data_IF_537397930466
#
_entry.id   IF_537397930466
#
_cell.length_a   1.000
_cell.length_b   1.000
_cell.length_c   1.000
_cell.angle_alpha   90.00
_cell.angle_beta   90.00
_cell.angle_gamma   90.00
#
_symmetry.space_group_name_H-M   'P 1'
#
loop_
_entity.id
_entity.type
_entity.pdbx_description
1 polymer ?
#
# COMPACT_ATOMS: atom_id res chain seq x y z
N UNK A 1 -7.91 16.49 27.21
CA UNK A 1 -7.75 15.32 26.21
C UNK A 1 -6.64 15.67 24.90
N UNK A 2 -5.68 14.61 24.53
CA UNK A 2 -4.79 15.05 24.15
C UNK A 2 -4.96 15.52 22.49
N UNK A 3 -5.19 16.58 22.15
CA UNK A 3 -5.67 17.36 20.69
C UNK A 3 -4.18 16.34 19.80
N UNK A 4 -2.76 16.19 20.43
CA UNK A 4 -1.82 15.69 19.68
C UNK A 4 -2.09 14.30 18.86
N UNK A 5 -2.78 13.49 19.68
CA UNK A 5 -2.72 12.28 19.49
C UNK A 5 -3.82 11.75 18.73
N UNK A 6 -5.12 12.73 18.57
CA UNK A 6 -5.91 12.28 17.88
C UNK A 6 -5.98 12.82 16.34
N UNK A 7 -5.18 13.93 16.75
CA UNK A 7 -5.22 14.75 15.29
C UNK A 7 -4.26 14.63 14.29
N UNK A 8 -2.94 14.55 14.92
CA UNK A 8 -1.73 13.56 13.57
C UNK A 8 -1.76 12.75 12.84
N UNK A 9 -2.21 11.62 13.08
CA UNK A 9 -3.13 10.64 12.30
C UNK A 9 -3.80 10.87 11.04
N UNK A 10 -5.20 11.58 11.59
CA UNK A 10 -6.07 12.10 10.86
C UNK A 10 -5.41 12.77 10.00
N UNK A 11 -4.48 13.73 10.14
CA UNK A 11 -3.88 15.35 8.94
C UNK A 11 -3.20 14.81 8.26
N UNK A 12 -2.09 13.23 8.51
CA UNK A 12 -1.15 12.60 7.42
C UNK A 12 -2.04 11.97 6.49
N UNK A 13 -3.24 11.36 7.09
CA UNK A 13 -3.76 10.57 6.31
C UNK A 13 -4.82 11.30 5.19
N UNK A 14 -5.44 12.83 5.58
CA UNK A 14 -6.06 13.15 4.70
C UNK A 14 -5.11 14.23 3.67
N UNK A 15 -3.36 14.35 4.23
CA UNK A 15 -2.59 14.84 3.45
C UNK A 15 -2.44 13.59 2.63
N UNK A 16 -2.00 12.63 3.07
CA UNK A 16 -1.53 11.18 1.89
C UNK A 16 -2.51 11.24 0.55
N UNK A 17 -4.09 11.18 1.71
CA UNK A 17 -4.95 10.73 0.39
C UNK A 17 -5.20 11.78 -0.29
N UNK A 18 -5.01 13.40 -0.09
CA UNK A 18 -5.00 14.47 -1.03
C UNK A 18 -4.20 14.50 -2.15
N UNK A 19 -2.95 13.97 -1.62
CA UNK A 19 -1.89 14.28 -2.31
C UNK A 19 -1.59 12.97 -3.41
N UNK A 20 -1.69 11.92 -2.88
CA UNK A 20 -2.17 10.61 -3.92
C UNK A 20 -3.75 10.42 -4.89
N UNK A 21 -4.61 10.74 -4.43
CA UNK A 21 -6.13 11.43 -4.86
C UNK A 21 -5.69 12.33 -6.00
N UNK A 22 -5.62 13.59 -5.38
CA UNK A 22 -5.73 15.19 -5.86
C UNK A 22 -7.37 15.34 -5.66
N UNK A 23 -8.16 14.72 -4.77
CA UNK A 23 -9.09 15.35 -4.24
C UNK A 23 -8.88 16.47 -3.08
N UNK A 24 -9.57 17.22 -2.86
CA UNK A 24 -9.11 18.76 -2.34
C UNK A 24 -10.31 18.32 -1.26
N UNK A 25 -10.17 17.02 -0.50
CA UNK A 25 -11.13 17.25 0.88
C UNK A 25 -10.62 17.26 2.03
N UNK A 26 -11.19 17.79 3.53
CA UNK A 26 -10.64 18.24 4.60
C UNK A 26 -10.82 16.87 5.24
N UNK A 27 -11.88 16.12 5.10
CA UNK A 27 -12.36 14.93 6.05
C UNK A 27 -13.00 13.80 4.61
N UNK A 28 -11.79 12.89 4.48
CA UNK A 28 -12.43 11.74 3.90
C UNK A 28 -13.06 10.26 4.72
N UNK A 29 -13.17 10.61 5.98
CA UNK A 29 -13.40 9.97 7.00
C UNK A 29 -14.99 10.28 7.72
N UNK A 30 -15.70 11.58 7.08
CA UNK A 30 -16.46 11.90 7.33
C UNK A 30 -18.10 10.45 7.08
N UNK A 31 -18.99 10.19 7.64
CA UNK A 31 -19.99 9.36 7.57
C UNK A 31 -20.88 9.57 6.99
N UNK A 32 -21.37 11.04 6.49
CA UNK A 32 -22.09 11.68 5.86
C UNK A 32 -21.65 11.65 4.11
N UNK A 33 -21.73 10.86 3.33
CA UNK A 33 -21.29 11.00 2.12
C UNK A 33 -22.73 11.16 0.61
N UNK A 34 -23.05 11.87 -0.02
CA UNK A 34 -23.79 11.40 -1.14
C UNK A 34 -23.27 11.75 -2.66
N UNK A 35 -23.80 10.38 -3.01
CA UNK A 35 -23.27 10.21 -4.55
C UNK A 35 -24.73 10.10 -5.40
N UNK A 36 -24.52 10.61 -6.90
CA UNK A 36 -25.19 10.27 -8.02
C UNK A 36 -24.76 8.85 -7.90
N UNK A 37 -25.79 8.15 -8.41
CA UNK A 37 -26.33 6.22 -8.83
C UNK A 37 -24.77 6.21 -9.86
N UNK A 38 -24.57 7.29 -10.86
CA UNK A 38 -23.37 6.92 -11.43
C UNK A 38 -22.18 6.97 -11.59
N UNK A 39 -22.02 7.56 -10.05
CA UNK A 39 -20.84 7.51 -9.27
C UNK A 39 -20.67 5.72 -9.12
N UNK A 40 -21.23 5.71 -7.85
CA UNK A 40 -21.77 4.21 -7.04
C UNK A 40 -21.37 3.21 -8.49
N UNK A 41 -21.92 3.13 -9.19
CA UNK A 41 -22.03 2.22 -10.52
C UNK A 41 -20.54 1.94 -11.13
N UNK A 42 -19.82 2.89 -11.31
CA UNK A 42 -18.77 2.96 -12.08
C UNK A 42 -17.01 2.76 -10.77
N UNK A 43 -17.60 2.69 -9.87
CA UNK A 43 -16.68 2.67 -8.68
C UNK A 43 -16.69 1.76 -8.04
N UNK A 44 -15.55 0.99 -7.88
CA UNK A 44 -14.90 -0.54 -7.22
C UNK A 44 -14.87 -0.61 -6.00
N UNK A 45 -15.76 -0.88 -4.91
CA UNK A 45 -15.61 -0.97 -3.41
C UNK A 45 -15.49 -2.75 -2.79
N UNK A 46 -14.03 -2.61 -1.93
CA UNK A 46 -13.97 -3.62 -1.64
C UNK A 46 -13.45 -3.32 0.11
N UNK A 47 -14.37 -4.78 0.72
CA UNK A 47 -13.29 -4.41 1.94
C UNK A 47 -13.35 -3.24 2.76
N UNK A 48 -12.47 -2.70 3.38
CA UNK A 48 -12.43 -1.46 4.45
C UNK A 48 -12.44 -0.35 3.18
N UNK A 49 -12.76 -0.34 2.05
CA UNK A 49 -12.75 0.92 1.18
C UNK A 49 -13.82 1.55 1.06
N UNK A 50 -14.83 1.79 2.13
CA UNK A 50 -15.92 2.74 2.09
C UNK A 50 -15.53 3.80 2.39
N UNK A 51 -14.18 4.04 3.08
CA UNK A 51 -13.70 5.09 3.48
C UNK A 51 -13.42 5.96 2.45
N UNK A 52 -12.59 5.78 1.31
CA UNK A 52 -12.24 6.06 0.69
C UNK A 52 -12.75 6.10 -0.75
N UNK A 53 -14.16 6.40 -0.38
CA UNK A 53 -15.19 6.36 -1.74
C UNK A 53 -14.64 7.25 -2.58
N UNK A 54 -13.92 9.08 -2.02
CA UNK A 54 -14.18 10.19 -2.80
C UNK A 54 -12.85 9.76 -3.52
N UNK A 55 -11.91 8.82 -3.10
CA UNK A 55 -10.47 8.76 -4.09
C UNK A 55 -10.87 8.02 -5.38
N UNK A 56 -11.36 6.74 -4.82
CA UNK A 56 -11.52 5.75 -6.02
C UNK A 56 -12.69 6.49 -6.94
N UNK A 57 -13.59 7.28 -6.56
CA UNK A 57 -14.57 8.29 -7.31
C UNK A 57 -13.26 9.52 -8.46
N UNK A 58 -12.41 9.74 -8.02
CA UNK A 58 -11.80 10.63 -8.33
C UNK A 58 -10.47 10.00 -9.32
N UNK A 59 -10.50 8.62 -9.25
CA UNK A 59 -9.66 7.45 -9.99
C UNK A 59 -10.53 6.83 -11.18
N UNK A 60 -11.84 7.48 -10.99
CA UNK A 60 -12.77 6.66 -12.29
C UNK A 60 -13.01 7.52 -12.80
N UNK A 61 -12.49 9.03 -12.68
CA UNK A 61 -12.73 10.51 -13.41
C UNK A 61 -13.62 11.34 -13.20
N UNK A 62 -14.08 11.67 -12.12
CA UNK A 62 -15.49 12.33 -11.54
C UNK A 62 -14.65 13.08 -10.97
N UNK A 63 -14.28 14.11 -11.52
CA UNK A 63 -13.67 15.67 -11.27
C UNK A 63 -14.95 16.71 -10.11
N UNK A 64 -16.13 16.30 -9.94
CA UNK A 64 -17.10 17.05 -9.45
C UNK A 64 -17.08 16.57 -8.03
N UNK A 65 -16.08 16.94 -6.65
CA UNK A 65 -16.41 16.65 -5.65
C UNK A 65 -16.35 17.51 -4.54
N UNK A 66 -16.97 17.73 -3.72
CA UNK A 66 -16.94 18.91 -3.25
C UNK A 66 -17.55 18.34 -1.15
N UNK A 67 -17.11 19.56 -0.51
CA UNK A 67 -17.44 19.36 0.89
C UNK A 67 -18.46 20.00 1.39
N UNK A 68 -19.48 19.94 2.09
CA UNK A 68 -20.47 20.71 2.99
C UNK A 68 -19.64 20.66 4.67
N UNK A 69 -19.97 21.92 4.83
CA UNK A 69 -19.79 21.44 6.38
C UNK A 69 -21.13 21.02 6.68
N UNK A 70 -20.82 20.34 8.10
CA UNK A 70 -21.70 19.42 9.03
C UNK A 70 -21.46 18.98 10.18
N UNK A 71 -22.63 20.06 10.93
CA UNK A 71 -23.00 19.65 12.41
C UNK A 71 -22.94 18.54 13.16
N UNK A 72 -21.33 17.87 13.77
CA UNK A 72 -21.69 17.02 13.96
C UNK A 72 -21.94 17.00 15.27
N UNK A 73 -23.02 16.34 16.29
CA UNK A 73 -23.51 16.17 17.22
C UNK A 73 -22.79 14.87 18.04
N UNK A 74 -23.08 15.60 19.39
CA UNK A 74 -21.86 14.37 20.75
C UNK A 74 -23.01 13.16 20.40
N UNK A 75 -22.39 12.12 20.59
CA UNK A 75 -23.04 10.40 20.72
C UNK A 75 -23.45 10.89 22.33
N UNK A 76 -24.78 10.61 21.99
CA UNK A 76 -25.93 10.66 23.31
C UNK A 76 -26.00 9.24 23.89
N UNK A 77 -25.26 8.44 23.35
CA UNK A 77 -25.90 6.77 23.96
C UNK A 77 -24.66 5.90 23.47
N UNK A 78 -24.47 5.02 24.36
CA UNK A 78 -23.43 3.90 24.02
C UNK A 78 -21.84 4.34 24.18
N UNK A 79 -20.94 3.63 24.08
CA UNK A 79 -19.81 3.69 24.09
C UNK A 79 -18.76 3.46 22.50
N UNK A 80 -17.57 4.08 22.51
CA UNK A 80 -16.98 3.69 20.85
C UNK A 80 -16.57 2.78 21.00
N UNK A 81 -17.07 1.78 20.07
CA UNK A 81 -16.48 0.40 19.33
C UNK A 81 -14.85 0.34 18.81
N UNK A 82 -14.41 1.99 18.81
CA UNK A 82 -12.98 2.08 18.12
C UNK A 82 -12.68 2.61 19.56
N UNK A 83 -11.22 1.61 19.50
CA UNK A 83 -9.89 1.77 20.32
C UNK A 83 -8.62 1.75 19.62
N UNK A 84 -7.91 1.95 20.42
CA UNK A 84 -6.49 2.23 20.05
C UNK A 84 -5.61 1.65 18.61
N UNK A 85 -6.47 0.31 18.71
CA UNK A 85 -6.19 -0.33 17.44
C UNK A 85 -6.67 0.24 15.98
N UNK A 86 -7.38 1.64 15.94
CA UNK A 86 -7.97 1.96 14.83
C UNK A 86 -6.75 2.98 14.33
N UNK A 87 -5.89 2.98 15.01
CA UNK A 87 -4.50 3.80 14.66
C UNK A 87 -4.02 3.08 13.97
N UNK A 88 -3.38 2.09 14.32
CA UNK A 88 -2.42 0.92 13.74
C UNK A 88 -3.10 0.77 12.53
N UNK A 89 -4.50 0.34 12.43
CA UNK A 89 -5.26 -0.51 11.39
C UNK A 89 -5.40 0.62 10.24
N UNK A 90 -6.21 1.96 10.47
CA UNK A 90 -6.17 2.74 9.81
C UNK A 90 -4.38 3.66 9.10
N UNK A 91 -3.48 3.25 9.50
CA UNK A 91 -2.23 3.63 9.27
C UNK A 91 -1.70 2.26 7.95
N UNK A 92 -1.96 1.14 8.25
CA UNK A 92 -1.45 -0.28 7.27
C UNK A 92 -2.91 -0.18 6.52
N UNK A 93 -3.77 0.53 6.83
CA UNK A 93 -4.94 0.58 5.54
C UNK A 93 -4.35 1.66 4.26
N UNK A 94 -3.96 2.98 5.10
CA UNK A 94 -3.39 3.75 3.55
C UNK A 94 -2.11 3.45 3.11
N UNK A 95 -1.44 2.07 3.76
CA UNK A 95 -0.58 1.72 3.24
C UNK A 95 -0.75 1.04 2.00
N UNK A 96 -1.92 0.23 2.41
CA UNK A 96 -2.42 -0.44 1.61
C UNK A 96 -3.04 -0.06 0.08
N UNK A 97 -3.74 0.82 0.36
CA UNK A 97 -4.82 1.77 -0.45
C UNK A 97 -3.40 2.47 -1.19
N UNK A 98 -2.52 3.00 -1.23
CA UNK A 98 -1.38 4.14 -2.02
C UNK A 98 -0.46 2.89 -2.25
N UNK A 99 -0.37 1.65 -1.96
CA UNK A 99 0.44 0.51 -2.57
C UNK A 99 -0.89 -0.53 -3.51
N UNK A 100 -1.88 -0.42 -3.68
CA UNK A 100 -2.74 -1.26 -4.47
C UNK A 100 -3.58 -0.18 -5.66
N UNK A 101 -3.29 0.91 -5.16
CA UNK A 101 -3.27 2.17 -6.37
C UNK A 101 -2.35 2.72 -6.94
N UNK A 102 -1.09 2.33 -6.32
CA UNK A 102 0.52 2.46 -7.53
C UNK A 102 0.74 1.76 -7.83
N UNK A 103 0.38 0.08 -7.47
CA UNK A 103 1.23 -0.70 -7.96
C UNK A 103 0.10 -2.44 -7.98
N UNK A 104 -1.10 -2.19 -7.35
CA UNK A 104 -1.80 -3.32 -7.82
C UNK A 104 -2.51 -3.14 -9.11
N UNK A 105 -2.02 -2.54 -10.03
CA UNK A 105 -2.42 -3.05 -11.52
C UNK A 105 -0.75 -3.53 -12.28
N UNK A 106 -0.09 -3.15 -12.20
CA UNK A 106 1.13 -3.64 -12.21
C UNK A 106 2.66 -4.37 -11.39
N UNK A 107 2.43 -4.95 -10.58
CA UNK A 107 3.41 -5.59 -9.47
C UNK A 107 4.71 -5.85 -9.41
N UNK A 108 4.59 -5.95 -11.00
CA UNK A 108 5.91 -6.75 -11.36
C UNK A 108 7.40 -5.66 -11.99
N UNK A 109 6.64 -4.53 -11.86
CA UNK A 109 7.34 -3.20 -11.87
C UNK A 109 8.41 -2.65 -11.10
N UNK A 110 7.74 -2.66 -10.13
CA UNK A 110 8.04 -2.51 -8.64
C UNK A 110 8.95 -3.05 -7.96
N UNK A 111 8.64 -4.40 -7.65
CA UNK A 111 8.99 -5.69 -6.88
C UNK A 111 10.24 -6.33 -7.74
N UNK A 112 10.14 -6.42 -9.40
CA UNK A 112 10.90 -7.24 -10.07
C UNK A 112 12.06 -6.14 -10.27
N UNK A 113 11.62 -5.07 -10.56
CA UNK A 113 12.63 -4.28 -10.92
C UNK A 113 13.70 -3.77 -9.25
N UNK A 114 13.51 -3.71 -8.27
CA UNK A 114 13.63 -3.17 -7.01
C UNK A 114 14.88 -4.60 -7.00
N UNK A 115 13.76 -5.57 -6.90
CA UNK A 115 14.36 -7.31 -6.69
C UNK A 115 15.49 -7.62 -7.59
N UNK A 116 15.44 -7.01 -8.44
CA UNK A 116 16.83 -7.48 -10.11
C UNK A 116 17.87 -6.29 -9.70
N UNK A 117 17.51 -5.24 -9.46
CA UNK A 117 18.48 -3.95 -8.53
C UNK A 117 19.38 -4.87 -7.63
N UNK A 118 18.96 -4.62 -6.25
CA UNK A 118 18.87 -5.86 -5.23
C UNK A 118 20.06 -6.48 -5.63
N UNK A 119 19.86 -8.02 -6.43
CA UNK A 119 20.48 -9.41 -6.51
C UNK A 119 21.73 -8.88 -7.10
N UNK A 120 21.52 -7.31 -8.72
CA UNK A 120 22.72 -7.10 -9.43
C UNK A 120 23.80 -6.55 -8.03
N UNK A 121 23.33 -5.91 -7.14
CA UNK A 121 24.58 -5.10 -6.33
C UNK A 121 24.83 -5.92 -5.12
N UNK A 122 24.50 -6.89 -4.98
CA UNK A 122 24.71 -8.41 -4.07
C UNK A 122 25.69 -9.05 -5.09
N UNK A 123 25.09 -9.08 -6.15
CA UNK A 123 25.87 -10.43 -7.04
C UNK A 123 27.50 -9.68 -7.39
N UNK A 124 27.44 -8.31 -7.90
CA UNK A 124 28.60 -7.10 -8.01
C UNK A 124 29.67 -7.74 -6.57
N UNK A 125 28.62 -7.37 -5.30
CA UNK A 125 29.91 -7.39 -4.07
C UNK A 125 30.46 -9.21 -4.27
N UNK A 126 29.84 -10.17 -4.10
CA UNK A 126 29.85 -11.48 -4.21
C UNK A 126 30.74 -11.51 -4.78
N UNK A 127 30.56 -11.13 -6.38
CA UNK A 127 31.74 -11.36 -7.56
C UNK A 127 33.14 -10.70 -7.04
N UNK A 128 33.05 -9.99 -6.49
CA UNK A 128 34.29 -8.77 -6.43
C UNK A 128 35.16 -9.42 -5.06
N UNK A 129 34.34 -9.99 -3.91
CA UNK A 129 35.14 -11.03 -3.49
C UNK A 129 35.31 -11.97 -3.46
N UNK A 130 34.90 -13.00 -4.61
CA UNK A 130 35.45 -13.98 -5.05
C UNK A 130 36.65 -13.64 -6.29
N UNK A 131 36.84 -12.84 -6.86
CA UNK A 131 38.20 -11.93 -7.73
C UNK A 131 39.03 -11.85 -6.34
N UNK A 132 38.83 -11.00 -5.25
CA UNK A 132 39.52 -10.99 -4.59
C UNK A 132 40.21 -12.17 -3.88
N UNK A 133 39.62 -12.93 -3.57
CA UNK A 133 39.96 -14.47 -2.93
C UNK A 133 40.79 -15.58 -3.98
N UNK A 134 40.43 -15.30 -5.45
CA UNK A 134 40.96 -16.46 -6.36
C UNK A 134 42.61 -15.79 -6.81
N UNK A 135 42.52 -14.52 -7.25
CA UNK A 135 43.42 -13.95 -8.03
C UNK A 135 44.31 -12.72 -6.97
N UNK A 136 44.17 -12.36 -6.13
CA UNK A 136 44.96 -10.95 -4.91
C UNK A 136 45.56 -11.59 -4.14
N UNK A 137 44.20 -12.32 -3.57
CA UNK A 137 44.91 -12.46 -1.89
C UNK A 137 44.27 -13.79 -1.58
N UNK A 138 44.93 -14.89 -2.37
CA UNK A 138 45.10 -16.50 -2.34
C UNK A 138 45.14 -16.75 -0.76
N UNK A 139 46.00 -16.61 0.33
CA UNK A 139 46.16 -16.84 1.17
C UNK A 139 45.32 -16.03 2.36
N UNK A 140 45.04 -14.54 2.02
CA UNK A 140 43.91 -14.22 2.86
C UNK A 140 42.84 -14.72 3.84
N UNK A 141 42.23 -13.81 4.39
CA UNK A 141 41.14 -14.67 5.44
C UNK A 141 40.37 -15.54 4.53
N UNK A 142 39.78 -15.71 4.87
CA UNK A 142 38.34 -16.68 4.48
C UNK A 142 37.20 -16.09 3.73
N UNK A 143 36.62 -16.32 3.14
CA UNK A 143 35.18 -15.50 2.70
C UNK A 143 34.16 -15.16 3.56
N UNK A 144 33.91 -16.49 4.34
CA UNK A 144 32.86 -16.74 5.19
C UNK A 144 32.92 -15.68 6.67
N UNK A 145 34.53 -15.10 6.91
CA UNK A 145 34.85 -14.45 8.06
C UNK A 145 34.81 -13.08 7.36
N UNK A 146 34.43 -12.84 6.26
CA UNK A 146 33.99 -11.23 5.81
C UNK A 146 32.71 -10.41 6.03
N UNK A 147 32.30 -9.80 6.76
CA UNK A 147 30.65 -9.26 7.25
C UNK A 147 30.43 -9.07 5.74
N UNK A 148 30.77 -8.40 4.71
CA UNK A 148 30.59 -8.06 3.57
C UNK A 148 30.33 -9.28 2.51
N UNK A 149 30.38 -10.62 3.27
CA UNK A 149 30.15 -11.91 1.93
C UNK A 149 28.61 -11.64 2.56
N UNK A 150 28.29 -11.67 3.84
CA UNK A 150 26.85 -12.15 4.20
C UNK A 150 25.92 -11.02 4.14
N UNK A 151 26.37 -9.51 3.81
CA UNK A 151 26.01 -8.66 3.37
C UNK A 151 25.51 -8.88 1.74
N UNK A 152 26.18 -9.71 0.94
CA UNK A 152 26.35 -9.36 -0.30
C UNK A 152 25.20 -10.90 -0.50
N UNK A 153 25.21 -12.16 0.08
CA UNK A 153 24.41 -13.23 -0.15
C UNK A 153 23.10 -12.66 0.83
N UNK A 154 22.60 -11.96 1.52
CA UNK A 154 21.61 -11.18 2.42
C UNK A 154 20.94 -10.21 1.20
N UNK A 155 21.55 -9.46 0.74
CA UNK A 155 21.02 -8.73 -0.34
C UNK A 155 20.56 -9.43 -1.42
N UNK A 156 21.37 -10.47 -2.00
CA UNK A 156 20.54 -11.72 -3.40
C UNK A 156 19.66 -12.39 -2.38
N UNK A 157 19.48 -12.80 -1.68
CA UNK A 157 18.36 -13.66 -1.21
C UNK A 157 16.96 -12.53 -0.86
N UNK A 158 17.60 -11.17 -0.34
CA UNK A 158 16.13 -10.50 -0.34
C UNK A 158 15.91 -10.03 -1.72
N UNK A 159 16.43 -9.93 -2.53
CA UNK A 159 16.57 -9.28 -4.02
C UNK A 159 15.58 -10.24 -4.58
N UNK A 160 15.87 -11.43 -4.91
CA UNK A 160 14.92 -12.62 -5.06
C UNK A 160 13.77 -13.03 -4.44
N UNK A 161 13.59 -12.80 -3.35
CA UNK A 161 12.19 -12.68 -2.75
C UNK A 161 11.21 -11.76 -3.30
N UNK A 162 12.07 -10.50 -3.17
CA UNK A 162 11.36 -8.87 -3.64
C UNK A 162 11.12 -9.53 -5.20
N UNK A 163 11.91 -9.89 -6.24
CA UNK A 163 11.74 -10.43 -7.52
C UNK A 163 10.03 -11.59 -7.32
N UNK A 164 10.70 -12.84 -6.93
CA UNK A 164 9.25 -13.77 -6.85
C UNK A 164 7.82 -13.06 -6.26
N UNK A 165 7.79 -12.12 -5.46
CA UNK A 165 6.93 -11.56 -4.98
C UNK A 165 6.14 -10.63 -5.59
N UNK A 166 6.91 -10.40 -6.78
CA UNK A 166 6.23 -9.44 -7.93
C UNK A 166 5.91 -10.34 -8.48
N UNK A 167 6.22 -11.07 -8.93
CA UNK A 167 5.71 -11.70 -10.30
C UNK A 167 4.40 -12.83 -9.62
N UNK A 168 4.76 -13.37 -8.17
CA UNK A 168 3.67 -13.80 -7.57
C UNK A 168 2.34 -12.75 -7.91
N UNK A 169 2.38 -11.82 -7.30
CA UNK A 169 1.24 -10.51 -7.69
C UNK A 169 1.01 -10.06 -8.76
N UNK A 170 1.33 -10.34 -10.26
CA UNK A 170 1.48 -10.55 -11.24
C UNK A 170 0.39 -11.45 -11.92
N UNK A 171 0.79 -12.87 -10.86
CA UNK A 171 0.25 -13.99 -11.66
C UNK A 171 -1.36 -13.79 -10.71
N UNK A 172 -1.21 -13.45 -9.58
CA UNK A 172 -2.43 -13.28 -8.76
C UNK A 172 -3.89 -11.98 -9.33
N UNK A 173 -3.01 -11.20 -10.00
CA UNK A 173 -3.86 -10.33 -10.55
C UNK A 173 -4.21 -10.48 -12.08
N UNK A 174 -3.61 -11.41 -12.56
CA UNK A 174 -3.95 -11.97 -13.89
C UNK A 174 -5.56 -13.23 -13.63
N UNK A 175 -5.10 -13.91 -12.36
CA UNK A 175 -5.77 -14.81 -12.49
C UNK A 175 -7.29 -14.34 -11.44
N UNK A 176 -7.07 -12.64 -10.81
CA UNK A 176 -8.37 -12.51 -10.78
C UNK A 176 -9.40 -11.89 -11.55
N UNK A 177 -9.69 -12.43 -12.28
CA UNK A 177 -10.95 -12.03 -13.36
C UNK A 177 -12.38 -12.99 -13.31
N UNK A 178 -13.23 -12.29 -12.55
CA UNK A 178 -14.99 -12.96 -12.76
C UNK A 178 -15.86 -14.01 -12.09
N UNK A 179 -15.32 -13.65 -10.86
CA UNK A 179 -16.54 -13.56 -9.43
C UNK A 179 -17.42 -12.27 -9.01
N UNK A 180 -18.79 -13.04 -9.01
CA UNK A 180 -19.60 -11.86 -9.20
C UNK A 180 -19.61 -11.68 -7.60
N UNK A 181 -19.67 -10.05 -7.19
CA UNK A 181 -18.96 -9.95 -5.54
C UNK A 181 -20.27 -10.06 -4.64
N UNK A 182 -21.57 -10.82 -5.10
CA UNK A 182 -22.89 -10.78 -4.61
C UNK A 182 -23.82 -11.71 -5.36
N UNK A 183 -24.54 -12.31 -4.69
CA UNK A 183 -25.73 -13.03 -5.57
C UNK A 183 -26.95 -12.57 -5.25
N UNK A 184 -27.87 -12.12 -5.55
CA UNK A 184 -29.08 -11.69 -5.57
C UNK A 184 -30.46 -12.69 -5.23
N UNK A 185 -30.52 -13.03 -4.55
CA UNK A 185 -31.27 -14.10 -3.88
C UNK A 185 -32.90 -13.47 -4.41
N UNK A 186 -33.63 -12.34 -4.52
CA UNK A 186 -34.50 -11.95 -4.93
C UNK A 186 -34.55 -9.93 -4.52
N UNK A 187 -35.24 -9.77 -5.76
CA UNK A 187 -35.65 -8.42 -6.12
C UNK A 187 -36.74 -7.95 -5.32
N UNK A 188 -36.77 -7.24 -4.45
CA UNK A 188 -38.18 -6.99 -3.96
C UNK A 188 -38.65 -5.61 -4.57
#
# INVERSE_FOLDING_TARGET
DSVVAKNLPSKLFNWAARKTSGAELNDFNCGLKAYKNIVIKNIEVSGEMHRYIPVLAKNAGFGKIGEKVVIHQARKYGSSKFGMSRFINGFLDLITIWFLSTFGKRPMHLFGLLGSIMFVIGFLFAFYLGIDKLFINTTGRLITERPQFYLSLTAMLIGTQLFLAGFLGEIILRTKNNEERYKISEVL
#
